data_IF_433922698657
#
_entry.id   IF_433922698657
#
_cell.length_a   1.000
_cell.length_b   1.000
_cell.length_c   1.000
_cell.angle_alpha   90.00
_cell.angle_beta   90.00
_cell.angle_gamma   90.00
#
_symmetry.space_group_name_H-M   'P 1'
#
loop_
_entity.id
_entity.type
_entity.pdbx_description
1 polymer ?
#
# COMPACT_ATOMS: atom_id res chain seq x y z
N UNK A 1 -26.32 -20.12 21.04
CA UNK A 1 -25.13 -19.35 20.98
C UNK A 1 -25.43 -17.87 20.17
N UNK A 2 -24.44 -17.34 20.93
CA UNK A 2 -24.49 -15.72 20.01
C UNK A 2 -23.03 -15.91 18.96
N UNK A 3 -23.37 -16.35 18.03
CA UNK A 3 -22.21 -15.97 17.10
C UNK A 3 -22.02 -14.58 17.07
N UNK A 4 -20.96 -14.03 17.57
CA UNK A 4 -20.37 -12.58 17.08
C UNK A 4 -19.70 -12.75 15.49
N UNK A 5 -20.53 -12.28 14.74
CA UNK A 5 -19.79 -12.10 12.81
C UNK A 5 -18.41 -11.19 13.69
N UNK A 6 -17.36 -11.70 13.70
CA UNK A 6 -16.60 -10.70 13.53
C UNK A 6 -16.25 -10.15 12.21
N UNK A 7 -16.65 -8.39 12.16
CA UNK A 7 -16.55 -7.68 11.19
C UNK A 7 -15.49 -7.40 11.00
N UNK A 8 -14.51 -7.77 9.76
CA UNK A 8 -13.06 -7.44 9.69
C UNK A 8 -13.40 -6.25 9.38
N UNK A 9 -13.08 -5.14 9.72
CA UNK A 9 -12.74 -3.45 9.44
C UNK A 9 -11.28 -3.79 8.84
N UNK A 10 -11.58 -3.00 7.20
CA UNK A 10 -10.71 -2.70 6.18
C UNK A 10 -10.21 -1.09 6.58
N UNK A 11 -9.14 -0.79 7.21
CA UNK A 11 -8.66 0.51 6.69
C UNK A 11 -7.51 0.80 6.54
N UNK A 12 -6.93 2.03 5.69
CA UNK A 12 -6.11 2.10 4.92
C UNK A 12 -6.16 2.21 3.56
N UNK A 13 -4.97 2.45 2.98
CA UNK A 13 -4.74 2.49 1.61
C UNK A 13 -3.19 1.74 0.85
N UNK A 14 -3.55 1.11 0.02
CA UNK A 14 -2.50 0.64 -0.88
C UNK A 14 -2.20 1.09 -2.07
N UNK A 15 -1.30 1.29 -3.10
CA UNK A 15 -0.98 2.14 -4.18
C UNK A 15 -0.02 1.12 -4.94
N UNK A 16 0.29 0.49 -5.91
CA UNK A 16 1.34 0.33 -7.14
C UNK A 16 1.64 1.23 -7.99
N UNK A 17 2.87 1.29 -8.45
CA UNK A 17 3.12 2.45 -9.47
C UNK A 17 4.01 1.55 -10.16
N UNK A 18 3.34 1.74 -11.39
CA UNK A 18 4.31 0.55 -12.90
C UNK A 18 4.50 1.71 -13.95
N UNK A 19 5.86 1.60 -13.95
CA UNK A 19 5.82 2.31 -15.63
C UNK A 19 7.31 1.25 -16.41
N UNK A 20 7.00 1.24 -17.75
CA UNK A 20 7.83 0.53 -19.04
C UNK A 20 9.00 1.19 -18.87
N UNK A 21 10.23 0.80 -18.86
CA UNK A 21 11.09 1.78 -19.22
C UNK A 21 10.96 2.42 -21.03
N UNK A 22 11.72 3.42 -21.16
CA UNK A 22 11.72 4.19 -22.13
C UNK A 22 10.08 4.58 -22.29
N UNK A 23 9.19 4.61 -21.59
CA UNK A 23 7.52 5.27 -21.56
C UNK A 23 7.45 6.51 -20.94
N UNK A 24 5.98 6.88 -21.56
CA UNK A 24 5.98 8.61 -21.27
C UNK A 24 4.61 8.65 -20.31
N UNK A 25 4.48 7.23 -19.79
CA UNK A 25 3.42 6.76 -18.69
C UNK A 25 3.78 6.32 -17.65
N UNK A 26 2.64 6.40 -16.61
CA UNK A 26 3.33 6.00 -15.00
C UNK A 26 1.54 5.46 -14.77
N UNK A 27 1.31 3.95 -14.60
CA UNK A 27 0.22 3.52 -13.87
C UNK A 27 0.29 3.64 -12.45
N UNK A 28 -0.55 3.87 -11.92
CA UNK A 28 -0.83 3.91 -10.15
C UNK A 28 -2.25 3.48 -9.86
N UNK A 29 -2.15 2.14 -9.74
CA UNK A 29 -2.99 1.08 -9.59
C UNK A 29 -3.37 1.25 -7.66
N UNK A 30 -4.73 1.10 -7.00
CA UNK A 30 -4.43 1.26 -5.64
C UNK A 30 -6.09 0.43 -5.31
N UNK A 31 -5.44 0.43 -3.67
CA UNK A 31 -7.01 -0.10 -3.18
C UNK A 31 -7.26 0.56 -1.99
N UNK A 32 -8.53 0.84 -1.48
CA UNK A 32 -9.01 2.02 -0.12
C UNK A 32 -9.84 1.11 0.37
N UNK A 33 -9.86 1.07 2.09
CA UNK A 33 -10.81 1.10 2.47
C UNK A 33 -12.12 2.01 2.60
N UNK A 34 -12.03 3.15 2.28
CA UNK A 34 -13.16 4.28 1.83
C UNK A 34 -13.51 4.34 0.51
N UNK A 35 -14.40 4.12 -0.06
CA UNK A 35 -14.99 4.42 -1.56
C UNK A 35 -15.79 5.99 -1.00
N UNK A 36 -15.96 6.59 0.15
CA UNK A 36 -16.63 7.72 0.02
C UNK A 36 -15.67 9.29 -0.28
N UNK A 37 -14.67 9.01 -0.23
CA UNK A 37 -13.66 10.03 -0.27
C UNK A 37 -13.01 9.90 -1.21
N UNK A 38 -12.55 11.15 -2.48
CA UNK A 38 -12.10 10.91 -3.63
C UNK A 38 -10.48 10.91 -3.32
N UNK A 39 -9.79 9.91 -3.98
CA UNK A 39 -7.92 10.22 -3.38
C UNK A 39 -7.76 10.82 -4.63
N UNK A 40 -6.58 12.09 -3.85
CA UNK A 40 -6.09 13.00 -4.41
C UNK A 40 -4.71 12.44 -4.82
N UNK A 41 -4.14 12.88 -5.79
CA UNK A 41 -2.49 12.79 -6.40
C UNK A 41 -2.09 13.81 -6.73
N UNK A 42 -0.72 13.84 -6.15
CA UNK A 42 0.21 15.22 -6.17
C UNK A 42 1.60 14.69 -6.88
N UNK A 43 2.25 14.78 -8.11
CA UNK A 43 3.53 14.34 -8.40
C UNK A 43 4.62 15.63 -8.22
N UNK A 44 5.64 15.59 -7.09
CA UNK A 44 6.89 16.27 -7.06
C UNK A 44 7.73 15.74 -7.50
N UNK A 45 8.34 17.12 -8.20
CA UNK A 45 9.91 16.85 -8.97
C UNK A 45 10.70 16.39 -7.62
N UNK A 46 12.08 15.65 -8.80
CA UNK A 46 12.98 15.20 -7.52
C UNK A 46 13.83 15.97 -6.57
N UNK A 47 13.94 17.44 -7.08
CA UNK A 47 14.01 18.56 -6.05
C UNK A 47 13.18 18.81 -5.09
N UNK A 48 12.16 18.02 -5.36
CA UNK A 48 11.06 18.90 -4.13
C UNK A 48 10.80 20.54 -4.13
N UNK A 49 11.20 21.05 -5.24
CA UNK A 49 10.50 22.40 -5.43
C UNK A 49 9.32 22.46 -6.50
N UNK A 50 8.86 21.30 -7.26
CA UNK A 50 8.16 21.72 -8.49
C UNK A 50 7.03 20.30 -8.49
N UNK A 51 5.59 21.21 -7.83
CA UNK A 51 4.86 20.22 -8.54
C UNK A 51 4.35 20.23 -10.18
N UNK A 52 4.90 18.48 -10.66
CA UNK A 52 4.65 18.77 -11.98
C UNK A 52 2.87 17.69 -12.47
N UNK A 53 2.39 17.13 -11.67
CA UNK A 53 1.46 16.79 -12.23
C UNK A 53 -0.03 16.84 -10.65
N UNK A 54 -0.75 16.72 -10.82
CA UNK A 54 -1.82 16.82 -9.98
C UNK A 54 -3.08 16.14 -10.53
N UNK A 55 -3.86 15.07 -9.18
CA UNK A 55 -5.08 14.69 -10.21
C UNK A 55 -5.90 14.57 -9.13
N UNK A 56 -7.11 13.79 -9.24
CA UNK A 56 -8.44 13.02 -8.34
C UNK A 56 -9.27 12.09 -9.09
N UNK A 57 -9.55 11.12 -8.61
CA UNK A 57 -10.58 10.33 -8.74
C UNK A 57 -11.33 10.04 -7.72
N UNK A 58 -12.97 9.69 -7.75
CA UNK A 58 -13.61 8.77 -6.89
C UNK A 58 -13.07 6.69 -6.70
N UNK A 59 -12.89 6.69 -5.50
CA UNK A 59 -12.43 4.87 -5.57
C UNK A 59 -14.17 3.78 -6.36
N UNK A 60 -14.06 3.21 -6.82
CA UNK A 60 -15.11 2.67 -7.41
C UNK A 60 -15.45 1.62 -5.86
N UNK A 61 -16.62 1.37 -6.04
CA UNK A 61 -17.39 0.70 -4.93
C UNK A 61 -16.76 -0.33 -4.14
N UNK A 62 -15.43 -1.58 -4.66
CA UNK A 62 -14.51 -1.96 -3.58
C UNK A 62 -13.61 -1.57 -3.52
N UNK A 63 -13.42 0.08 -3.85
CA UNK A 63 -12.32 0.52 -3.51
C UNK A 63 -11.09 0.53 -4.04
N UNK A 64 -11.46 0.26 -5.86
CA UNK A 64 -10.11 0.05 -6.55
C UNK A 64 -10.22 1.16 -7.05
N UNK A 65 -8.86 1.60 -7.63
CA UNK A 65 -8.56 2.85 -8.79
C UNK A 65 -7.99 2.91 -9.51
N UNK A 66 -7.71 3.49 -10.45
CA UNK A 66 -5.96 3.55 -11.42
C UNK A 66 -6.43 5.11 -11.77
N UNK A 67 -4.73 5.58 -11.48
CA UNK A 67 -4.69 6.59 -12.19
C UNK A 67 -3.47 6.57 -13.61
N UNK A 68 -3.43 7.40 -13.97
CA UNK A 68 -2.51 7.35 -15.25
C UNK A 68 -1.92 8.86 -15.45
N UNK A 69 -0.62 8.99 -14.81
CA UNK A 69 0.23 10.08 -15.36
C UNK A 69 0.80 9.85 -16.73
N UNK A 70 1.01 11.54 -17.19
CA UNK A 70 1.96 11.46 -18.35
C UNK A 70 3.07 12.28 -18.19
N UNK A 71 4.60 11.85 -18.72
CA UNK A 71 5.53 12.61 -18.28
C UNK A 71 5.32 13.50 -19.53
N UNK A 72 5.17 14.76 -18.94
CA UNK A 72 5.41 15.91 -19.99
C UNK A 72 6.20 16.76 -19.55
N UNK A 73 5.95 18.08 -20.57
CA UNK A 73 7.06 19.41 -20.31
C UNK A 73 7.40 19.67 -19.11
N UNK A 74 6.67 20.09 -18.45
CA UNK A 74 6.88 20.45 -16.80
C UNK A 74 8.09 19.30 -16.17
N UNK A 75 8.49 18.18 -16.46
CA UNK A 75 8.75 17.00 -16.18
C UNK A 75 10.49 17.56 -16.50
N UNK A 76 11.37 18.71 -16.06
CA UNK A 76 12.24 18.91 -16.63
C UNK A 76 13.18 18.04 -15.96
N UNK A 77 13.83 17.57 -14.93
CA UNK A 77 14.74 17.00 -13.43
C UNK A 77 15.01 15.60 -13.90
N UNK A 78 15.61 15.19 -13.70
CA UNK A 78 16.41 13.48 -13.97
C UNK A 78 16.39 12.90 -12.81
N UNK A 79 15.58 12.13 -12.59
CA UNK A 79 15.51 11.42 -10.55
C UNK A 79 14.82 10.97 -10.24
N UNK A 80 13.92 10.56 -9.37
CA UNK A 80 12.84 10.12 -8.43
C UNK A 80 12.14 11.35 -8.53
N UNK A 81 10.82 11.21 -9.25
CA UNK A 81 9.95 12.27 -8.44
C UNK A 81 8.73 10.72 -7.77
N UNK A 82 8.24 12.05 -6.66
CA UNK A 82 7.26 11.69 -5.94
C UNK A 82 6.27 11.32 -6.20
N UNK A 83 5.56 10.56 -6.28
CA UNK A 83 4.05 10.40 -6.11
C UNK A 83 3.06 10.24 -4.96
N UNK A 84 2.15 11.16 -4.25
CA UNK A 84 2.06 11.11 -3.16
C UNK A 84 -0.21 10.51 -3.41
N UNK A 85 -0.31 9.49 -2.93
CA UNK A 85 -1.64 9.29 -2.90
C UNK A 85 -2.34 9.84 -1.55
N UNK A 86 -3.09 10.46 -1.20
CA UNK A 86 -4.07 10.94 -0.16
C UNK A 86 -5.86 10.78 -0.29
N UNK A 87 -6.04 10.16 0.65
CA UNK A 87 -7.59 10.46 1.06
C UNK A 87 -7.66 11.66 2.33
N UNK A 88 -8.89 12.61 2.45
CA UNK A 88 -8.94 13.43 3.88
C UNK A 88 -9.97 12.88 4.66
N UNK A 89 -9.75 11.55 5.23
CA UNK A 89 -10.27 11.24 6.06
C UNK A 89 -9.65 10.99 7.26
N UNK A 90 -10.04 12.24 8.33
CA UNK A 90 -9.54 12.75 9.61
C UNK A 90 -7.85 12.59 9.02
N UNK A 91 -7.33 13.16 10.49
CA UNK A 91 -5.83 13.23 10.44
C UNK A 91 -5.11 11.78 10.52
N UNK A 92 -6.26 10.47 9.75
CA UNK A 92 -5.46 9.05 9.78
C UNK A 92 -4.66 9.20 8.46
N UNK A 93 -2.73 8.68 9.24
CA UNK A 93 -2.13 8.89 8.02
C UNK A 93 -1.89 7.29 7.51
N UNK A 94 -2.88 6.73 7.02
CA UNK A 94 -3.10 5.11 7.17
C UNK A 94 -3.76 5.51 5.52
N UNK A 95 -4.21 6.26 5.12
CA UNK A 95 -4.58 6.81 3.62
C UNK A 95 -3.58 8.11 3.21
N UNK A 96 -2.29 8.10 3.14
CA UNK A 96 -1.00 9.01 2.62
C UNK A 96 -0.06 8.06 2.47
N UNK A 97 0.00 7.94 0.99
CA UNK A 97 1.20 6.89 0.69
C UNK A 97 1.97 7.51 -0.28
N UNK A 98 3.31 7.28 -0.28
CA UNK A 98 4.09 8.09 -1.36
C UNK A 98 5.43 7.13 -2.00
N UNK A 99 5.32 6.98 -3.21
CA UNK A 99 6.53 6.26 -4.30
C UNK A 99 7.08 6.84 -4.70
N UNK A 100 8.02 6.35 -5.39
CA UNK A 100 8.75 6.71 -5.95
C UNK A 100 9.06 6.45 -7.85
N UNK A 101 8.81 7.17 -8.42
CA UNK A 101 9.13 6.73 -9.56
C UNK A 101 10.28 7.51 -10.84
N UNK A 102 11.18 6.61 -10.93
CA UNK A 102 12.75 7.98 -11.85
C UNK A 102 12.02 7.74 -13.18
N UNK A 103 12.65 9.32 -13.41
CA UNK A 103 12.29 9.32 -14.64
C UNK A 103 13.61 10.22 -15.15
N UNK A 104 14.30 10.17 -16.66
CA UNK A 104 15.71 10.28 -17.04
C UNK A 104 15.17 11.11 -18.72
N UNK A 105 16.07 11.95 -18.84
CA UNK A 105 15.55 12.77 -20.09
C UNK A 105 14.21 12.79 -20.81
N UNK A 106 13.36 12.69 -19.67
CA UNK A 106 11.63 12.69 -20.40
C UNK A 106 10.95 11.09 -20.30
N UNK A 107 11.57 10.42 -20.03
CA UNK A 107 11.28 8.98 -20.21
C UNK A 107 11.19 8.44 -18.70
N UNK A 108 10.57 6.90 -18.58
CA UNK A 108 10.69 6.37 -17.27
C UNK A 108 11.53 5.15 -17.33
N UNK A 109 12.11 4.97 -16.39
CA UNK A 109 12.71 3.86 -16.22
C UNK A 109 12.04 3.40 -15.44
N UNK A 110 12.22 1.60 -16.03
CA UNK A 110 11.41 0.20 -15.28
C UNK A 110 11.54 0.53 -13.80
N UNK A 111 9.88 0.52 -13.73
CA UNK A 111 9.42 1.26 -12.53
C UNK A 111 8.48 -0.50 -11.94
N UNK A 112 8.30 -0.50 -10.96
CA UNK A 112 7.02 -1.79 -9.97
C UNK A 112 7.33 -1.45 -8.58
N UNK A 113 6.93 -0.60 -7.64
CA UNK A 113 6.81 -0.18 -6.34
C UNK A 113 5.46 0.05 -6.00
N UNK A 114 5.45 -1.04 -4.45
CA UNK A 114 4.06 -1.00 -4.16
C UNK A 114 4.65 -0.18 -2.19
N UNK A 115 3.70 0.54 -1.92
CA UNK A 115 3.36 1.03 -0.52
C UNK A 115 1.87 0.61 0.13
N UNK A 116 1.84 0.56 0.88
CA UNK A 116 0.41 -0.39 1.30
C UNK A 116 0.32 0.25 2.88
N UNK A 117 -0.49 0.81 3.22
CA UNK A 117 -0.84 0.98 5.09
C UNK A 117 -2.27 0.43 4.90
N UNK A 118 -2.87 -0.47 3.82
CA UNK A 118 -3.83 -1.39 4.21
C UNK A 118 -3.99 -2.67 5.03
N UNK A 119 -4.81 -2.10 6.08
CA UNK A 119 -5.04 -3.16 7.20
C UNK A 119 -6.17 -3.95 7.31
N UNK A 120 -6.54 -4.96 7.02
CA UNK A 120 -7.31 -5.96 7.12
C UNK A 120 -7.41 -6.44 8.09
N UNK A 121 -7.78 -5.66 10.09
CA UNK A 121 -8.69 -6.61 11.17
C UNK A 121 -9.54 -7.60 10.97
N UNK A 122 -8.86 -9.20 10.75
CA UNK A 122 -9.61 -10.09 11.49
C UNK A 122 -9.18 -10.59 12.65
N UNK A 123 -10.28 -10.01 13.47
CA UNK A 123 -9.99 -9.65 14.77
C UNK A 123 -9.86 -11.23 15.42
N UNK A 124 -9.13 -12.30 14.87
CA UNK A 124 -8.83 -14.05 15.72
C UNK A 124 -8.99 -13.73 17.28
N UNK A 125 -9.65 -13.77 17.68
CA UNK A 125 -9.61 -14.57 18.85
C UNK A 125 -8.46 -15.67 19.07
N UNK A 126 -7.03 -15.22 19.68
CA UNK A 126 -6.45 -15.73 19.55
C UNK A 126 -6.54 -16.99 20.83
N UNK A 127 -6.57 -18.29 20.09
CA UNK A 127 -7.12 -19.58 21.23
C UNK A 127 -5.26 -19.60 22.12
N UNK A 128 -5.30 -18.73 22.69
CA UNK A 128 -4.24 -19.00 23.39
C UNK A 128 -3.37 -19.94 24.03
N UNK A 129 -4.40 -21.61 23.36
CA UNK A 129 -3.43 -22.62 24.16
C UNK A 129 -3.02 -23.49 23.23
N UNK A 130 -2.64 -23.50 22.04
CA UNK A 130 -1.53 -24.13 21.08
C UNK A 130 -0.20 -24.07 21.30
N UNK A 131 0.37 -22.47 21.16
CA UNK A 131 1.39 -21.83 21.09
C UNK A 131 1.62 -21.31 22.40
N UNK A 132 1.55 -21.06 23.42
CA UNK A 132 2.13 -21.61 24.91
C UNK A 132 3.51 -22.57 25.44
N UNK A 133 2.93 -23.75 24.72
CA UNK A 133 3.50 -25.40 25.01
C UNK A 133 4.56 -25.62 23.78
N UNK A 134 4.45 -24.27 22.58
CA UNK A 134 5.81 -24.28 21.47
C UNK A 134 6.95 -23.44 21.95
N UNK A 135 6.96 -22.26 22.46
CA UNK A 135 6.91 -21.36 22.79
C UNK A 135 7.44 -20.28 21.90
N UNK A 136 6.18 -20.52 21.17
CA UNK A 136 6.67 -19.22 19.77
C UNK A 136 5.13 -18.94 19.63
N UNK A 137 4.95 -17.29 19.64
CA UNK A 137 3.34 -16.73 20.05
C UNK A 137 3.35 -15.93 18.23
N UNK A 138 2.39 -15.82 17.52
CA UNK A 138 2.40 -15.34 16.27
C UNK A 138 1.15 -14.72 16.25
N UNK A 139 1.19 -13.39 16.37
CA UNK A 139 0.28 -12.53 15.60
C UNK A 139 -0.09 -12.66 14.49
N UNK A 140 -0.94 -13.22 13.87
CA UNK A 140 -1.37 -12.88 12.55
C UNK A 140 -2.42 -12.47 11.42
N UNK A 141 -2.10 -11.31 10.91
CA UNK A 141 -3.21 -10.75 10.28
C UNK A 141 -3.24 -11.13 8.79
N UNK A 142 -4.89 -11.57 9.12
CA UNK A 142 -4.99 -11.97 7.87
C UNK A 142 -5.48 -10.95 6.94
N UNK A 143 -4.98 -10.88 5.19
CA UNK A 143 -5.35 -9.71 4.50
C UNK A 143 -6.10 -10.39 3.33
N UNK A 144 -7.21 -9.95 3.33
CA UNK A 144 -7.98 -10.61 2.12
C UNK A 144 -7.84 -9.16 1.22
N UNK A 145 -7.84 -9.64 -0.20
CA UNK A 145 -8.06 -8.81 -1.16
C UNK A 145 -6.88 -7.90 -1.79
N UNK A 146 -5.76 -8.54 -2.15
CA UNK A 146 -4.75 -7.50 -2.93
C UNK A 146 -3.56 -6.68 -2.38
N UNK A 147 -3.57 -7.80 -1.02
CA UNK A 147 -2.43 -6.59 -0.22
C UNK A 147 -1.10 -7.57 -0.70
N UNK A 148 -0.20 -6.72 -1.00
CA UNK A 148 1.38 -8.30 -1.16
C UNK A 148 2.24 -8.25 -0.11
N UNK A 149 1.92 -7.24 0.60
CA UNK A 149 2.86 -6.87 2.06
C UNK A 149 1.92 -7.78 3.44
N UNK A 150 1.99 -8.31 4.14
CA UNK A 150 1.61 -8.29 5.62
C UNK A 150 2.49 -9.15 6.27
N UNK A 151 2.81 -7.98 7.54
CA UNK A 151 3.60 -8.01 8.65
C UNK A 151 3.11 -9.44 9.74
N UNK A 152 3.88 -10.50 9.92
CA UNK A 152 4.19 -11.28 11.11
C UNK A 152 4.63 -10.66 12.36
N UNK A 153 4.37 -10.98 13.58
CA UNK A 153 4.98 -10.12 14.70
C UNK A 153 4.76 -11.58 15.36
N UNK A 154 5.48 -11.70 15.95
CA UNK A 154 5.59 -12.99 16.73
C UNK A 154 6.90 -12.45 18.02
N UNK A 155 6.94 -13.34 19.13
CA UNK A 155 8.15 -13.78 20.57
C UNK A 155 8.36 -14.96 19.97
N UNK A 156 9.45 -15.74 20.12
CA UNK A 156 10.37 -16.32 20.45
C UNK A 156 10.84 -17.07 21.60
N UNK A 157 11.08 -18.34 22.60
CA UNK A 157 11.91 -17.97 23.35
C UNK A 157 12.93 -19.03 23.35
N UNK A 158 13.30 -19.04 21.56
CA UNK A 158 14.67 -19.80 21.70
C UNK A 158 15.18 -19.32 20.40
N UNK A 159 16.74 -18.91 21.13
CA UNK A 159 17.65 -18.45 20.61
C UNK A 159 18.38 -19.35 19.42
N UNK A 160 18.76 -18.19 18.44
CA UNK A 160 19.40 -19.47 16.82
C UNK A 160 18.30 -20.92 16.14
N UNK A 161 17.35 -20.45 16.18
CA UNK A 161 16.36 -21.56 15.37
C UNK A 161 16.10 -20.99 13.84
N UNK A 162 16.03 -21.56 12.85
CA UNK A 162 15.22 -20.99 11.90
C UNK A 162 13.98 -20.96 12.17
N UNK A 163 12.95 -20.06 12.16
CA UNK A 163 11.73 -20.20 11.96
C UNK A 163 10.89 -20.22 10.14
N UNK A 164 10.31 -21.07 10.13
CA UNK A 164 9.63 -20.97 8.75
C UNK A 164 8.13 -20.78 9.02
N UNK A 165 7.65 -20.02 7.92
CA UNK A 165 6.62 -19.17 7.85
C UNK A 165 6.08 -19.46 6.55
N UNK A 166 5.04 -20.39 6.65
CA UNK A 166 4.33 -20.89 5.23
C UNK A 166 2.99 -20.20 5.07
N UNK A 167 2.97 -19.26 3.91
CA UNK A 167 1.46 -18.79 3.45
C UNK A 167 1.11 -19.85 2.53
N UNK A 168 -0.34 -20.25 2.87
CA UNK A 168 -0.89 -20.62 1.41
C UNK A 168 -2.61 -20.06 1.16
N UNK A 169 -2.31 -19.87 -0.17
CA UNK A 169 -3.38 -19.39 -0.87
C UNK A 169 -4.99 -19.71 -0.71
#
# INVERSE_FOLDING_TARGET
SIQQDAFAQSQGMSITATADKGSDIITVIGNTASNITDVTFRVTSPSGNNVVAIGQLSPDNDGSFVKEFKVGPTWTEDGFYEITAMQSIGNNSLYKLNVLVEVANGITERTSVTESNLETGILTESTNNAAADAGLILDAIVIENGSTMFEVTGLTDRVSQDITLTVTA
#
